data_IF_768240559486
#
_entry.id   IF_768240559486
#
_cell.length_a   1.000
_cell.length_b   1.000
_cell.length_c   1.000
_cell.angle_alpha   90.00
_cell.angle_beta   90.00
_cell.angle_gamma   90.00
#
_symmetry.space_group_name_H-M   'P 1'
#
loop_
_entity.id
_entity.type
_entity.pdbx_description
1 polymer ?
#
# COMPACT_ATOMS: atom_id res chain seq x y z
N UNK A 1 -16.46 -62.60 20.49
CA UNK A 1 -16.62 -61.12 20.53
C UNK A 1 -16.43 -60.75 19.25
N UNK A 2 -16.42 -59.90 18.44
CA UNK A 2 -16.64 -59.23 17.21
C UNK A 2 -15.88 -58.07 16.77
N UNK A 3 -14.93 -58.58 15.76
CA UNK A 3 -13.77 -57.86 15.34
C UNK A 3 -14.02 -56.56 14.47
N UNK A 4 -15.45 -56.01 14.42
CA UNK A 4 -16.06 -55.46 13.36
C UNK A 4 -16.41 -54.07 13.75
N UNK A 5 -16.06 -54.09 15.31
CA UNK A 5 -16.25 -52.04 15.56
C UNK A 5 -15.34 -51.06 15.96
N UNK A 6 -14.29 -51.77 15.82
CA UNK A 6 -12.57 -51.07 16.27
C UNK A 6 -12.36 -49.83 14.66
N UNK A 7 -13.12 -50.37 13.49
CA UNK A 7 -12.11 -49.95 12.25
C UNK A 7 -13.52 -48.95 11.81
N UNK A 8 -14.19 -48.23 12.51
CA UNK A 8 -14.94 -47.02 12.24
C UNK A 8 -14.22 -45.82 12.65
N UNK A 9 -13.86 -46.12 14.15
CA UNK A 9 -13.45 -44.84 14.75
C UNK A 9 -12.31 -43.65 13.73
N UNK A 10 -11.48 -44.30 13.16
CA UNK A 10 -10.31 -43.93 12.58
C UNK A 10 -10.22 -43.37 11.25
N UNK A 11 -11.35 -43.58 10.42
CA UNK A 11 -11.59 -43.26 9.18
C UNK A 11 -12.56 -42.10 9.37
N UNK A 12 -13.06 -41.44 10.40
CA UNK A 12 -13.58 -40.34 10.98
C UNK A 12 -12.67 -39.09 11.17
N UNK A 13 -11.84 -39.43 11.99
CA UNK A 13 -10.79 -38.68 12.26
C UNK A 13 -9.90 -38.50 11.19
N UNK A 14 -9.49 -39.23 9.98
CA UNK A 14 -8.96 -38.59 8.81
C UNK A 14 -9.13 -37.99 8.13
N UNK A 15 -10.52 -37.80 7.75
CA UNK A 15 -11.25 -37.47 7.03
C UNK A 15 -10.96 -35.68 7.49
N UNK A 16 -11.07 -35.70 8.73
CA UNK A 16 -11.51 -34.26 9.30
C UNK A 16 -10.19 -33.74 9.94
N UNK A 17 -9.25 -33.98 9.63
CA UNK A 17 -8.05 -33.73 9.35
C UNK A 17 -7.30 -32.93 8.04
N UNK A 18 -7.43 -33.99 7.10
CA UNK A 18 -7.54 -33.52 5.84
C UNK A 18 -8.41 -32.52 5.25
N UNK A 19 -9.91 -32.61 5.82
CA UNK A 19 -10.86 -31.55 5.35
C UNK A 19 -10.18 -29.94 6.10
N UNK A 20 -9.35 -30.01 7.37
CA UNK A 20 -9.01 -28.75 8.14
C UNK A 20 -7.53 -28.59 7.40
N UNK A 21 -6.73 -29.41 6.80
CA UNK A 21 -5.76 -29.17 5.98
C UNK A 21 -5.98 -28.49 4.82
N UNK A 22 -6.63 -28.80 4.19
CA UNK A 22 -7.02 -28.24 3.47
C UNK A 22 -7.46 -26.80 3.56
N UNK A 23 -8.60 -26.55 4.32
CA UNK A 23 -9.36 -25.63 4.52
C UNK A 23 -7.95 -23.95 5.05
N UNK A 24 -6.89 -25.06 5.79
CA UNK A 24 -5.77 -23.85 6.18
C UNK A 24 -4.83 -23.79 5.02
N UNK A 25 -5.01 -24.34 3.81
CA UNK A 25 -4.53 -24.19 2.83
C UNK A 25 -4.86 -23.04 1.84
N UNK A 26 -6.07 -23.00 1.83
CA UNK A 26 -7.24 -21.36 1.14
C UNK A 26 -6.64 -20.59 1.97
N UNK A 27 -6.27 -20.30 3.49
CA UNK A 27 -5.69 -19.03 4.14
C UNK A 27 -4.71 -18.56 4.13
N UNK A 28 -4.24 -19.54 3.25
CA UNK A 28 -2.44 -18.71 2.87
C UNK A 28 -2.39 -18.27 1.50
N UNK A 29 -3.31 -16.82 1.12
CA UNK A 29 -2.98 -16.24 0.04
C UNK A 29 -2.23 -15.15 0.23
N UNK A 30 -1.66 -15.42 -0.72
CA UNK A 30 -0.07 -14.61 -0.51
C UNK A 30 -0.36 -13.22 -1.02
N UNK A 31 -0.49 -12.57 -0.07
CA UNK A 31 -0.75 -10.99 0.12
C UNK A 31 -0.33 -10.20 -0.83
N UNK A 32 -0.99 -10.23 -1.89
CA UNK A 32 -0.51 -8.92 -2.84
C UNK A 32 -0.18 -7.02 -2.62
N UNK A 33 -0.54 -6.91 -0.89
CA UNK A 33 -0.52 -5.83 -1.00
C UNK A 33 0.90 -4.81 -0.94
N UNK A 34 1.94 -5.80 -1.01
CA UNK A 34 3.53 -4.85 -0.89
C UNK A 34 3.49 -4.91 -2.35
N UNK A 35 2.93 -4.96 -3.52
CA UNK A 35 2.67 -4.68 -4.91
C UNK A 35 2.05 -3.91 -5.37
N UNK A 36 0.90 -3.44 -4.30
CA UNK A 36 0.16 -2.66 -4.67
C UNK A 36 0.52 -1.09 -4.87
N UNK A 37 1.23 -0.15 -3.87
CA UNK A 37 1.37 0.81 -3.79
C UNK A 37 3.13 1.06 -4.41
N UNK A 38 4.11 0.64 -5.05
CA UNK A 38 4.70 0.77 -5.85
C UNK A 38 4.07 0.88 -7.41
N UNK A 39 2.85 0.03 -7.36
CA UNK A 39 2.35 0.00 -8.82
C UNK A 39 1.34 1.44 -9.05
N UNK A 40 0.54 1.71 -8.07
CA UNK A 40 0.36 2.86 -7.56
C UNK A 40 1.16 4.20 -8.30
N UNK A 41 2.30 4.14 -7.52
CA UNK A 41 3.79 5.19 -7.83
C UNK A 41 3.65 5.11 -9.13
N UNK A 42 3.84 4.07 -9.94
CA UNK A 42 4.58 3.32 -11.16
C UNK A 42 3.06 4.12 -12.16
N UNK A 43 2.04 4.32 -11.80
CA UNK A 43 0.58 4.49 -12.51
C UNK A 43 1.17 5.99 -12.71
N UNK A 44 1.58 6.64 -11.60
CA UNK A 44 1.68 8.49 -11.44
C UNK A 44 2.76 8.63 -12.64
N UNK A 45 3.91 7.98 -12.30
CA UNK A 45 5.33 8.33 -13.19
C UNK A 45 4.53 7.51 -14.45
N UNK A 46 3.91 6.81 -14.87
CA UNK A 46 3.66 6.25 -16.77
C UNK A 46 2.38 6.87 -16.72
N UNK A 47 1.96 8.03 -16.31
CA UNK A 47 0.84 9.27 -16.68
C UNK A 47 0.56 9.28 -18.32
N UNK A 48 2.00 9.79 -18.91
CA UNK A 48 2.49 9.72 -20.41
C UNK A 48 2.42 8.65 -21.33
N UNK A 49 2.45 7.43 -20.24
CA UNK A 49 2.60 6.51 -21.64
C UNK A 49 1.13 5.85 -21.69
N UNK A 50 0.86 5.92 -22.68
CA UNK A 50 -0.77 5.17 -22.36
C UNK A 50 -0.79 3.34 -22.39
N UNK A 51 0.14 2.84 -22.74
CA UNK A 51 0.53 1.21 -22.57
C UNK A 51 0.89 1.05 -21.16
N UNK A 52 2.02 1.32 -20.80
CA UNK A 52 1.96 1.30 -19.33
C UNK A 52 1.21 1.51 -18.70
N UNK A 53 0.64 2.64 -18.79
CA UNK A 53 -0.59 3.03 -17.80
C UNK A 53 -1.61 1.80 -17.59
N UNK A 54 -2.22 1.77 -19.10
CA UNK A 54 -3.29 0.87 -18.94
C UNK A 54 -2.34 -0.65 -18.47
N UNK A 55 -1.35 -1.40 -18.26
CA UNK A 55 -0.78 -2.29 -17.51
C UNK A 55 -0.91 -2.40 -16.12
N UNK A 56 -0.55 -1.29 -15.75
CA UNK A 56 -0.63 -0.68 -14.44
C UNK A 56 -1.87 -0.60 -13.46
N UNK A 57 -3.11 -0.15 -13.97
CA UNK A 57 -4.66 0.26 -14.37
C UNK A 57 -5.18 -1.10 -14.26
N UNK A 58 -4.75 -2.32 -15.06
CA UNK A 58 -5.28 -3.84 -14.83
C UNK A 58 -4.83 -4.75 -13.81
N UNK A 59 -3.26 -4.14 -13.40
CA UNK A 59 -2.56 -5.17 -12.57
C UNK A 59 -3.34 -4.49 -10.76
N UNK A 60 -3.67 -3.00 -10.92
CA UNK A 60 -3.94 -2.62 -9.84
C UNK A 60 -5.74 -3.20 -9.56
N UNK A 61 -6.38 -3.20 -10.24
CA UNK A 61 -7.38 -3.83 -10.64
C UNK A 61 -7.47 -5.27 -10.25
N UNK A 62 -6.80 -6.12 -11.06
CA UNK A 62 -6.52 -7.35 -10.32
C UNK A 62 -6.29 -7.62 -8.86
N UNK A 63 -4.93 -6.83 -7.71
CA UNK A 63 -5.22 -6.66 -7.02
C UNK A 63 -6.11 -6.37 -5.56
N UNK A 64 -6.42 -5.35 -6.48
CA UNK A 64 -7.97 -4.67 -5.67
C UNK A 64 -9.25 -5.63 -5.36
N UNK A 65 -9.42 -5.95 -6.89
CA UNK A 65 -10.27 -7.37 -6.52
C UNK A 65 -9.72 -8.65 -6.09
N UNK A 66 -8.66 -8.90 -5.89
CA UNK A 66 -7.96 -9.76 -4.99
C UNK A 66 -7.95 -9.77 -3.58
N UNK A 67 -8.27 -8.68 -2.95
CA UNK A 67 -7.95 -8.15 -1.58
C UNK A 67 -9.27 -7.90 -0.85
N UNK A 68 -10.91 -8.48 -1.48
CA UNK A 68 -11.83 -7.96 -0.77
C UNK A 68 -12.25 -7.17 0.48
N UNK A 69 -11.11 -6.14 -0.06
CA UNK A 69 -11.18 -4.89 1.17
C UNK A 69 -12.66 -3.62 0.72
N UNK A 70 -13.53 -3.10 0.99
CA UNK A 70 -14.38 -2.69 0.14
C UNK A 70 -13.68 -1.36 0.64
N UNK A 71 -13.37 -0.54 1.54
CA UNK A 71 -12.57 0.64 1.55
C UNK A 71 -11.31 0.52 0.51
N UNK A 72 -10.47 -0.21 0.20
CA UNK A 72 -9.82 -0.03 -1.14
C UNK A 72 -10.26 -0.20 -2.16
N UNK A 73 -11.56 -0.71 -2.55
CA UNK A 73 -11.79 -1.50 -3.72
C UNK A 73 -13.02 0.69 -3.99
N UNK A 74 -13.43 0.97 -3.06
CA UNK A 74 -14.42 2.10 -3.06
C UNK A 74 -13.42 3.35 -3.62
N UNK A 75 -12.66 3.39 -3.17
CA UNK A 75 -11.21 4.09 -3.25
C UNK A 75 -10.68 4.27 -4.80
N UNK A 76 -10.51 3.23 -5.12
CA UNK A 76 -9.52 2.58 -6.75
C UNK A 76 -10.63 2.88 -7.50
N UNK A 77 -12.33 2.53 -7.16
CA UNK A 77 -13.54 2.85 -8.30
C UNK A 77 -13.48 4.28 -8.44
N UNK A 78 -12.87 5.34 -7.25
CA UNK A 78 -12.99 6.39 -7.39
C UNK A 78 -12.00 7.30 -8.40
N UNK A 79 -10.89 6.70 -8.00
CA UNK A 79 -9.36 6.93 -9.21
C UNK A 79 -9.95 6.64 -10.05
N UNK A 80 -10.49 5.81 -10.83
CA UNK A 80 -10.72 5.27 -12.03
C UNK A 80 -11.61 6.09 -12.89
N UNK A 81 -12.74 6.86 -12.03
CA UNK A 81 -13.42 8.09 -12.89
C UNK A 81 -12.41 9.54 -12.96
N UNK A 82 -11.52 9.59 -11.95
CA UNK A 82 -10.53 10.77 -12.53
C UNK A 82 -9.23 10.31 -13.89
N UNK A 83 -8.83 8.55 -13.41
CA UNK A 83 -8.29 8.16 -14.74
C UNK A 83 -9.10 8.42 -15.89
N UNK A 84 -10.01 8.67 -16.24
CA UNK A 84 -11.11 8.78 -17.71
C UNK A 84 -10.12 10.23 -18.27
N UNK A 85 -10.62 11.28 -16.75
CA UNK A 85 -9.82 12.62 -17.35
C UNK A 85 -8.63 12.91 -17.10
N UNK A 86 -8.18 13.20 -16.09
CA UNK A 86 -6.85 13.31 -15.54
C UNK A 86 -6.35 13.88 -14.19
N UNK A 87 -5.99 12.48 -13.28
CA UNK A 87 -5.78 12.65 -12.13
C UNK A 87 -5.09 13.80 -11.91
N UNK A 88 -5.06 14.07 -10.59
CA UNK A 88 -4.18 15.01 -9.96
C UNK A 88 -3.73 14.18 -8.92
N UNK A 89 -2.09 14.61 -8.46
CA UNK A 89 -0.89 13.84 -7.88
C UNK A 89 -1.58 13.76 -6.44
N UNK A 90 -2.39 14.59 -5.54
CA UNK A 90 -3.76 14.40 -4.65
C UNK A 90 -4.47 13.18 -4.45
N UNK A 91 -4.83 12.96 -5.43
CA UNK A 91 -5.71 11.67 -5.86
C UNK A 91 -5.01 10.36 -5.60
N UNK A 92 -3.52 10.17 -6.13
CA UNK A 92 -3.25 9.04 -6.33
C UNK A 92 -2.49 8.95 -4.77
N UNK A 93 -2.08 10.28 -3.50
CA UNK A 93 -1.66 10.06 -2.43
C UNK A 93 -3.14 9.92 -1.61
N UNK A 94 -4.65 10.30 -1.97
CA UNK A 94 -5.42 9.71 -1.34
C UNK A 94 -5.71 8.07 -1.21
N UNK A 95 -5.38 7.39 -2.72
CA UNK A 95 -5.37 6.31 -2.42
C UNK A 95 -4.88 5.52 -1.84
N UNK A 96 -3.47 5.81 -1.56
CA UNK A 96 -1.48 5.03 -1.37
C UNK A 96 -2.30 5.22 0.10
N UNK A 97 -2.80 6.51 0.50
CA UNK A 97 -3.38 6.63 2.39
C UNK A 97 -4.28 5.64 2.54
N UNK A 98 -5.60 5.56 1.85
CA UNK A 98 -6.69 4.40 2.01
C UNK A 98 -5.97 3.15 2.22
N UNK A 99 -5.07 3.06 1.07
CA UNK A 99 -4.57 1.46 1.06
C UNK A 99 -3.36 0.99 2.14
N UNK A 100 -2.90 2.17 3.03
CA UNK A 100 -1.97 2.28 4.14
C UNK A 100 -2.69 2.11 5.27
N UNK A 101 -3.92 2.69 5.62
CA UNK A 101 -4.68 2.64 6.74
C UNK A 101 -5.41 1.50 6.83
N UNK A 102 -6.22 1.21 5.69
CA UNK A 102 -6.76 -0.57 6.30
C UNK A 102 -5.59 -1.78 5.86
N UNK A 103 -4.92 -1.72 5.21
CA UNK A 103 -3.47 -2.55 5.29
C UNK A 103 -2.40 -2.54 6.08
N UNK A 104 -2.74 -1.59 7.03
CA UNK A 104 -1.29 -1.18 7.63
C UNK A 104 -0.13 -2.18 8.06
N UNK A 105 -0.91 -3.65 8.74
CA UNK A 105 -0.18 -4.20 9.12
C UNK A 105 0.77 -5.13 7.81
N UNK A 106 -0.32 -5.18 6.83
CA UNK A 106 0.90 -5.78 5.53
C UNK A 106 1.61 -5.46 4.88
N UNK A 107 1.71 -3.34 5.10
CA UNK A 107 2.55 -2.76 4.28
C UNK A 107 3.93 -2.25 5.26
N UNK A 108 5.26 -2.47 4.53
CA UNK A 108 6.30 -2.48 5.49
C UNK A 108 6.26 -1.00 5.92
N UNK A 109 7.01 0.04 7.04
CA UNK A 109 6.88 1.09 7.36
C UNK A 109 5.94 1.62 7.60
N UNK A 110 4.23 1.36 7.19
CA UNK A 110 3.31 2.11 7.39
C UNK A 110 2.84 3.61 8.25
N UNK A 111 3.57 3.42 9.60
CA UNK A 111 3.49 4.40 10.16
C UNK A 111 4.52 5.79 9.83
N UNK A 112 5.89 5.29 8.53
CA UNK A 112 6.47 6.15 8.20
C UNK A 112 5.88 6.98 7.20
N UNK A 113 5.14 6.08 6.21
CA UNK A 113 4.32 6.69 4.76
C UNK A 113 3.07 7.71 5.56
N UNK A 114 2.27 7.24 6.34
CA UNK A 114 1.56 8.15 6.91
C UNK A 114 2.04 9.40 7.36
N UNK A 115 3.18 9.56 7.81
CA UNK A 115 4.02 10.56 8.39
C UNK A 115 3.98 11.23 6.96
N UNK A 116 4.92 10.91 5.93
CA UNK A 116 5.40 11.09 4.96
C UNK A 116 4.17 11.72 3.86
N UNK A 117 2.95 10.98 4.32
CA UNK A 117 1.74 11.80 3.34
C UNK A 117 0.65 12.69 4.09
N UNK A 118 1.27 12.63 5.40
CA UNK A 118 0.54 13.99 6.57
C UNK A 118 1.73 15.26 5.69
N UNK A 119 2.84 14.90 5.64
CA UNK A 119 3.85 16.19 5.67
C UNK A 119 2.94 16.75 4.23
N UNK A 120 2.94 15.60 3.26
CA UNK A 120 3.01 16.09 1.79
C UNK A 120 1.79 17.41 1.79
N UNK A 121 0.70 16.37 2.57
CA UNK A 121 -1.06 16.95 2.74
C UNK A 121 -0.79 18.38 3.32
N UNK A 122 -0.30 18.71 4.00
CA UNK A 122 0.00 19.99 4.79
C UNK A 122 1.17 20.67 4.55
N UNK A 123 1.58 20.22 3.95
CA UNK A 123 2.79 21.35 3.61
C UNK A 123 2.60 22.68 2.47
N UNK A 124 2.71 24.11 3.83
CA UNK A 124 2.41 25.29 3.40
C UNK A 124 1.30 25.00 3.77
N UNK A 125 0.53 24.56 4.73
CA UNK A 125 -1.37 24.98 4.98
C UNK A 125 -1.35 25.52 6.52
N UNK A 126 -2.80 26.24 6.39
CA UNK A 126 -2.29 26.76 8.28
C UNK A 126 -2.44 25.27 9.01
N UNK A 127 -2.13 23.94 8.83
CA UNK A 127 -2.18 22.48 9.76
C UNK A 127 -0.94 22.79 10.46
N UNK A 128 -0.57 23.91 11.13
CA UNK A 128 1.16 23.75 11.03
C UNK A 128 1.03 22.98 12.16
N UNK A 129 0.34 22.08 13.18
CA UNK A 129 0.96 21.22 14.05
C UNK A 129 0.98 20.23 13.72
N UNK A 130 0.04 19.90 12.98
CA UNK A 130 -0.03 18.50 12.23
C UNK A 130 1.01 18.21 11.19
N UNK A 131 1.18 19.04 10.69
CA UNK A 131 2.71 19.14 9.48
C UNK A 131 3.91 19.40 10.14
N UNK A 132 4.43 19.89 11.54
CA UNK A 132 5.39 19.87 12.06
C UNK A 132 5.39 18.35 12.88
N UNK A 133 4.24 17.31 13.42
CA UNK A 133 4.25 16.37 14.33
C UNK A 133 4.64 15.60 12.99
N UNK A 134 4.35 15.36 11.71
CA UNK A 134 4.38 14.49 10.82
C UNK A 134 5.52 14.92 10.14
N UNK A 135 6.47 15.58 9.93
CA UNK A 135 7.38 16.43 9.52
C UNK A 135 8.60 15.37 10.34
N UNK A 136 8.27 15.71 11.55
CA UNK A 136 9.50 15.53 13.00
C UNK A 136 9.18 13.95 12.93
N UNK A 137 8.14 13.24 13.32
CA UNK A 137 7.90 11.86 13.11
C UNK A 137 8.88 10.99 11.86
N UNK A 138 8.60 11.71 10.74
CA UNK A 138 9.47 10.77 9.62
C UNK A 138 10.25 11.27 8.99
N UNK A 139 11.20 12.42 10.01
CA UNK A 139 12.90 12.84 9.93
C UNK A 139 13.65 11.18 11.03
N UNK A 140 12.63 11.74 11.99
CA UNK A 140 13.54 10.55 13.23
C UNK A 140 13.24 8.97 12.64
N UNK A 141 12.33 8.59 11.94
CA UNK A 141 12.22 7.55 11.84
C UNK A 141 12.87 6.95 10.17
N UNK A 142 12.84 7.82 9.21
CA UNK A 142 14.22 7.82 8.64
C UNK A 142 15.82 7.73 8.97
N UNK A 143 16.21 8.55 10.30
CA UNK A 143 17.46 8.38 10.29
C UNK A 143 17.63 7.47 11.69
N UNK A 144 16.68 6.49 11.44
CA UNK A 144 16.37 5.09 12.47
C UNK A 144 17.18 4.30 11.62
N UNK A 145 16.38 4.45 10.16
CA UNK A 145 16.37 3.16 9.21
C UNK A 145 18.34 3.15 8.96
N UNK A 146 18.87 4.63 8.85
CA UNK A 146 20.66 4.60 8.59
C UNK A 146 20.14 4.05 7.26
N UNK A 147 19.57 4.19 6.58
CA UNK A 147 20.08 3.83 4.60
C UNK A 147 20.11 5.16 4.07
N UNK A 148 20.98 5.61 3.48
CA UNK A 148 21.74 6.69 3.10
C UNK A 148 20.58 7.17 1.40
N UNK A 149 20.15 6.01 1.12
CA UNK A 149 19.53 6.63 -0.37
C UNK A 149 18.27 7.18 -0.02
N UNK A 150 17.58 6.44 1.36
CA UNK A 150 16.50 7.07 1.57
C UNK A 150 16.86 8.11 2.69
N UNK A 151 17.53 8.84 3.51
CA UNK A 151 18.23 9.95 3.63
C UNK A 151 18.14 10.94 2.69
N UNK A 152 18.88 10.60 1.84
CA UNK A 152 19.64 11.57 0.69
C UNK A 152 17.79 11.96 0.01
N UNK A 153 16.91 10.95 -0.51
CA UNK A 153 15.98 11.24 -1.22
C UNK A 153 14.93 12.12 0.42
N UNK A 154 14.86 12.06 1.11
CA UNK A 154 14.32 12.85 1.79
C UNK A 154 14.49 14.33 2.46
N UNK A 155 16.03 14.63 2.28
CA UNK A 155 16.75 15.95 2.49
C UNK A 155 16.35 16.52 1.46
N UNK A 156 16.36 15.66 -0.25
CA UNK A 156 15.93 16.30 -1.49
C UNK A 156 14.20 16.98 -1.05
N UNK A 157 13.51 16.32 -0.36
CA UNK A 157 11.60 16.20 0.00
C UNK A 157 11.69 17.59 0.53
N UNK A 158 12.76 17.82 2.12
CA UNK A 158 12.94 18.98 2.72
C UNK A 158 13.55 19.86 2.21
N UNK A 159 14.52 19.49 1.52
CA UNK A 159 14.97 21.06 0.69
C UNK A 159 14.26 21.98 -0.29
N UNK A 160 13.23 21.03 -0.95
CA UNK A 160 12.04 21.59 -1.98
C UNK A 160 11.34 22.36 -1.31
N UNK A 161 11.43 22.37 0.13
CA UNK A 161 10.44 23.24 1.29
C UNK A 161 8.80 23.51 0.59
N UNK A 162 8.37 22.71 -0.47
CA UNK A 162 6.93 22.24 -0.80
C UNK A 162 6.97 23.51 -2.37
N UNK A 163 7.87 24.29 -2.38
CA UNK A 163 8.00 25.02 -3.35
C UNK A 163 8.49 24.78 -4.71
N UNK A 164 9.32 23.60 -4.57
CA UNK A 164 9.81 23.37 -6.07
C UNK A 164 8.93 22.39 -7.13
N UNK A 165 8.80 22.87 -8.29
CA UNK A 165 7.89 22.03 -9.60
C UNK A 165 7.88 20.67 -9.29
N UNK A 166 8.54 19.74 -8.87
CA UNK A 166 9.11 18.32 -8.87
C UNK A 166 8.63 17.95 -7.44
N UNK A 167 8.17 18.89 -6.50
CA UNK A 167 7.20 18.31 -5.11
C UNK A 167 6.96 16.80 -4.90
N UNK A 168 6.07 16.58 -5.95
CA UNK A 168 4.95 15.44 -5.72
C UNK A 168 5.99 14.22 -6.50
N UNK A 169 6.51 14.55 -7.29
CA UNK A 169 7.02 13.60 -7.98
C UNK A 169 8.68 13.16 -6.70
N UNK A 170 9.13 13.93 -5.95
CA UNK A 170 10.23 13.90 -4.69
C UNK A 170 9.04 12.55 -4.18
N UNK A 171 7.68 13.37 -3.72
CA UNK A 171 6.98 12.47 -2.56
C UNK A 171 7.31 10.99 -3.23
N UNK A 172 6.64 10.77 -4.27
CA UNK A 172 6.24 9.72 -5.02
C UNK A 172 7.59 8.71 -4.84
N UNK A 173 8.46 9.69 -5.68
CA UNK A 173 10.01 8.73 -5.10
C UNK A 173 10.31 8.30 -4.09
N UNK A 174 10.45 8.84 -2.88
CA UNK A 174 10.12 8.79 -1.56
C UNK A 174 9.65 6.94 -1.00
N UNK A 175 8.24 7.43 -1.50
CA UNK A 175 7.08 6.73 -1.04
C UNK A 175 7.38 4.87 -1.51
N UNK A 176 8.14 5.10 -3.31
CA UNK A 176 8.60 3.78 -3.57
C UNK A 176 9.90 3.43 -3.60
N UNK A 177 10.85 3.84 -2.80
CA UNK A 177 12.00 3.37 -1.57
C UNK A 177 11.35 2.96 -0.69
N UNK A 178 9.77 3.10 -0.15
CA UNK A 178 9.74 2.61 1.83
C UNK A 178 8.13 1.37 1.00
N UNK A 179 7.89 1.40 -0.05
CA UNK A 179 7.20 0.28 -0.30
C UNK A 179 7.52 -0.48 -0.91
#
# INVERSE_FOLDING_TARGET
MSLKTVVIGTLGLGILVTALAILLSFASGESHTPELIPTIVKLYQDKDNSVEKAKDITKIDEIVTDMDDTAVSDAWYSMLECLKSSCVPDDYFNFIMIVINEKSHEIKYSNLLTNILITQRYWGTENIVEFSKALTAANTDIEELHDKTISSKWQEVVDCNGVCPEKNDLFFQMIGLLA
#
